data_IF_393546065601
#
_entry.id   IF_393546065601
#
_cell.length_a   1.000
_cell.length_b   1.000
_cell.length_c   1.000
_cell.angle_alpha   90.00
_cell.angle_beta   90.00
_cell.angle_gamma   90.00
#
_symmetry.space_group_name_H-M   'P 1'
#
loop_
_entity.id
_entity.type
_entity.pdbx_description
1 polymer ?
#
# COMPACT_ATOMS: atom_id res chain seq x y z
N UNK A 1 -12.04 0.47 9.85
CA UNK A 1 -10.75 1.24 9.15
C UNK A 1 -11.06 1.48 7.81
N UNK A 2 -11.22 2.81 7.39
CA UNK A 2 -11.19 3.06 5.78
C UNK A 2 -10.40 2.72 4.78
N UNK A 3 -10.79 2.25 3.83
CA UNK A 3 -9.64 2.32 2.83
C UNK A 3 -9.66 3.50 1.82
N UNK A 4 -10.19 4.23 2.72
CA UNK A 4 -9.80 6.36 1.77
C UNK A 4 -8.79 6.81 2.87
N UNK A 5 -8.93 6.08 3.93
CA UNK A 5 -7.84 6.52 5.20
C UNK A 5 -6.48 6.13 4.41
N UNK A 6 -6.49 4.71 4.72
CA UNK A 6 -5.35 3.75 3.90
C UNK A 6 -4.50 4.58 3.03
N UNK A 7 -5.33 4.76 1.63
CA UNK A 7 -4.62 5.56 0.56
C UNK A 7 -4.42 7.09 0.50
N UNK A 8 -4.95 8.00 1.22
CA UNK A 8 -4.42 9.37 1.43
C UNK A 8 -3.57 9.03 2.62
N UNK A 9 -2.68 8.11 3.67
CA UNK A 9 -1.84 7.48 4.50
C UNK A 9 -0.90 7.58 2.95
N UNK A 10 -1.07 6.36 2.37
CA UNK A 10 -0.16 6.17 1.48
C UNK A 10 0.46 7.40 0.72
N UNK A 11 -0.14 8.57 0.57
CA UNK A 11 -0.34 9.78 -0.61
C UNK A 11 0.62 10.34 0.30
N UNK A 12 0.49 10.71 1.45
CA UNK A 12 1.15 11.66 2.36
C UNK A 12 2.95 10.95 2.56
N UNK A 13 3.18 9.48 2.88
CA UNK A 13 4.06 9.07 2.48
C UNK A 13 5.35 9.10 1.58
N UNK A 14 4.43 8.75 0.08
CA UNK A 14 5.29 9.08 -0.89
C UNK A 14 5.73 10.67 -1.10
N UNK A 15 4.69 11.88 -0.45
CA UNK A 15 5.05 13.10 -0.27
C UNK A 15 5.88 13.23 0.34
N UNK A 16 5.95 12.82 1.69
CA UNK A 16 7.28 13.43 2.25
C UNK A 16 8.31 12.99 2.06
N UNK A 17 9.02 11.55 1.07
CA UNK A 17 9.93 11.05 0.90
C UNK A 17 10.24 11.80 -0.04
N UNK A 18 9.63 12.08 -1.27
CA UNK A 18 10.12 13.15 -1.88
C UNK A 18 10.42 14.59 -1.91
N UNK A 19 9.60 15.15 -0.60
CA UNK A 19 10.24 16.24 -0.25
C UNK A 19 11.68 15.98 0.72
N UNK A 20 11.94 14.90 1.39
CA UNK A 20 12.88 14.48 2.02
C UNK A 20 14.09 13.76 1.21
N UNK A 21 14.21 14.05 -0.17
CA UNK A 21 15.49 13.42 -1.43
C UNK A 21 15.29 12.00 -1.42
N UNK A 22 14.30 11.27 -0.54
CA UNK A 22 14.50 9.68 -1.02
C UNK A 22 14.14 9.23 -2.36
N UNK A 23 13.54 9.94 -2.80
CA UNK A 23 12.66 9.76 -4.04
C UNK A 23 13.11 8.98 -5.19
N UNK A 24 13.87 8.12 -5.12
CA UNK A 24 14.80 7.15 -6.67
C UNK A 24 14.48 5.70 -6.60
N UNK A 25 14.26 5.60 -5.79
CA UNK A 25 14.96 3.92 -4.78
C UNK A 25 14.30 3.18 -4.07
N UNK A 26 13.96 3.63 -3.33
CA UNK A 26 13.51 3.12 -1.92
C UNK A 26 12.98 4.15 -0.68
N UNK A 27 11.57 3.39 -0.40
CA UNK A 27 11.43 4.18 0.79
C UNK A 27 11.64 3.42 1.83
N UNK A 28 11.80 4.09 2.95
CA UNK A 28 12.30 3.15 4.15
C UNK A 28 11.65 4.19 5.76
N UNK A 29 11.49 3.44 6.50
CA UNK A 29 11.31 3.82 7.54
C UNK A 29 9.66 3.17 8.46
N UNK A 30 9.53 3.60 9.51
CA UNK A 30 8.55 3.19 10.38
C UNK A 30 7.05 3.21 9.55
N UNK A 31 7.17 4.52 9.00
CA UNK A 31 5.54 4.96 8.56
C UNK A 31 4.91 4.09 7.01
N UNK A 32 6.49 3.61 6.23
CA UNK A 32 5.88 2.79 5.36
C UNK A 32 5.98 1.19 5.64
N UNK A 33 6.23 0.61 6.71
CA UNK A 33 5.91 -0.74 7.36
C UNK A 33 4.80 -0.56 7.82
N UNK A 34 4.32 0.41 9.07
CA UNK A 34 3.22 0.52 9.46
C UNK A 34 1.66 1.11 8.21
N UNK A 35 2.20 1.57 7.49
CA UNK A 35 0.86 1.48 6.27
C UNK A 35 1.12 0.07 5.62
N UNK A 36 1.70 -0.62 5.27
CA UNK A 36 1.80 -2.01 4.61
C UNK A 36 0.64 -3.14 5.99
N UNK A 37 1.54 -2.92 6.88
CA UNK A 37 0.59 -3.69 8.28
C UNK A 37 -0.91 -3.58 7.96
N UNK A 38 -1.28 -2.05 8.03
CA UNK A 38 -2.89 -1.73 8.36
C UNK A 38 -3.40 -2.07 6.72
N UNK A 39 -2.85 -1.97 5.69
CA UNK A 39 -3.17 -2.46 3.49
C UNK A 39 -3.81 -3.70 4.56
N UNK A 40 -2.05 -4.85 4.38
CA UNK A 40 -2.77 -6.38 4.78
C UNK A 40 -4.36 -6.05 6.12
N UNK A 41 -4.42 -6.00 6.66
CA UNK A 41 -5.89 -5.93 7.67
C UNK A 41 -6.40 -5.43 7.52
N UNK A 42 -6.60 -4.49 6.49
CA UNK A 42 -7.88 -4.16 6.00
C UNK A 42 -8.21 -4.76 5.15
N UNK A 43 -7.45 -5.95 4.01
CA UNK A 43 -7.51 -6.26 3.09
C UNK A 43 -8.19 -7.69 3.42
N UNK A 44 -7.98 -8.43 4.54
CA UNK A 44 -7.82 -9.34 5.61
C UNK A 44 -9.34 -9.19 6.01
N UNK A 45 -9.73 -8.11 6.49
CA UNK A 45 -11.30 -7.89 7.26
C UNK A 45 -12.18 -7.65 5.69
N UNK A 46 -12.03 -7.11 4.83
CA UNK A 46 -12.72 -7.08 3.87
C UNK A 46 -13.02 -8.02 2.64
N UNK A 47 -12.15 -8.50 2.36
CA UNK A 47 -12.01 -9.39 1.48
C UNK A 47 -12.03 -11.13 2.00
N UNK A 48 -12.32 -11.86 1.31
CA UNK A 48 -12.11 -13.57 1.22
C UNK A 48 -9.99 -13.51 0.90
N UNK A 49 -9.28 -14.61 1.89
CA UNK A 49 -8.05 -14.58 1.16
C UNK A 49 -7.76 -15.27 0.31
N UNK A 50 -9.10 -16.23 -0.63
CA UNK A 50 -8.87 -16.52 -1.87
C UNK A 50 -8.87 -15.14 -2.73
N UNK A 51 -8.97 -14.03 -2.80
CA UNK A 51 -9.37 -12.92 -3.61
C UNK A 51 -7.97 -12.67 -4.26
N UNK A 52 -7.80 -12.57 -5.74
CA UNK A 52 -6.98 -12.18 -6.36
C UNK A 52 -5.93 -10.95 -6.19
N UNK A 53 -6.57 -9.98 -5.19
CA UNK A 53 -6.63 -8.62 -4.86
C UNK A 53 -5.45 -8.91 -3.62
N UNK A 54 -5.89 -10.04 -2.74
CA UNK A 54 -5.28 -10.19 -1.61
C UNK A 54 -3.63 -10.88 -1.80
N UNK A 55 -3.89 -11.76 -2.78
CA UNK A 55 -2.76 -12.50 -3.30
C UNK A 55 -1.66 -11.70 -3.57
N UNK A 56 -2.29 -10.73 -4.63
CA UNK A 56 -1.43 -9.75 -5.59
C UNK A 56 -0.78 -8.68 -4.19
N UNK A 57 -1.37 -8.08 -3.29
CA UNK A 57 -1.26 -7.68 -2.44
C UNK A 57 -0.38 -7.71 -1.79
N UNK A 58 -0.33 -9.28 -1.47
CA UNK A 58 0.39 -10.08 -0.19
C UNK A 58 2.07 -10.17 -1.26
N UNK A 59 2.04 -10.44 -2.30
CA UNK A 59 3.34 -10.52 -2.88
C UNK A 59 4.10 -9.45 -3.64
N UNK A 60 3.43 -8.40 -3.01
CA UNK A 60 3.87 -6.69 -3.30
C UNK A 60 4.74 -6.58 -2.05
N UNK A 61 4.27 -6.88 -0.98
CA UNK A 61 4.61 -6.70 0.62
C UNK A 61 5.80 -7.63 0.57
N UNK A 62 5.66 -8.89 0.46
CA UNK A 62 6.87 -9.65 0.86
C UNK A 62 8.25 -9.47 -0.26
N UNK A 63 7.98 -9.07 -1.12
CA UNK A 63 8.52 -8.59 -2.27
C UNK A 63 9.47 -7.38 -2.16
N UNK A 64 8.70 -6.46 -1.41
CA UNK A 64 8.87 -4.80 -0.42
C UNK A 64 10.59 -5.21 0.83
N UNK A 65 11.08 -5.87 1.16
CA UNK A 65 12.29 -6.07 1.85
C UNK A 65 13.34 -4.48 0.70
N UNK A 66 13.23 -3.72 1.79
CA UNK A 66 13.85 -2.48 1.26
C UNK A 66 12.83 -1.96 0.54
N UNK A 67 11.59 -1.12 0.78
CA UNK A 67 10.47 -0.95 -0.21
C UNK A 67 10.66 -0.32 -1.32
N UNK A 68 11.12 -0.87 -2.64
CA UNK A 68 11.44 -0.21 -4.03
C UNK A 68 10.01 0.56 -3.86
N UNK A 69 9.98 1.87 -4.41
CA UNK A 69 8.90 2.47 -4.95
C UNK A 69 8.00 2.21 -6.19
N UNK A 70 8.69 1.43 -6.53
CA UNK A 70 7.91 0.88 -7.94
C UNK A 70 6.57 -0.16 -7.13
N UNK A 71 7.22 -0.36 -5.91
CA UNK A 71 6.30 -1.85 -5.21
C UNK A 71 5.15 -1.20 -4.37
N UNK A 72 5.83 -0.11 -3.37
CA UNK A 72 4.88 1.04 -2.91
C UNK A 72 4.01 1.25 -3.63
N UNK A 73 4.18 1.60 -4.83
CA UNK A 73 3.33 2.26 -6.00
C UNK A 73 1.89 1.40 -6.54
N UNK A 74 2.79 -0.10 -6.68
CA UNK A 74 1.92 -1.07 -7.39
C UNK A 74 1.24 -1.31 -5.86
N UNK A 75 1.33 -1.55 -4.73
CA UNK A 75 0.36 -1.55 -4.01
C UNK A 75 -0.14 -0.71 -3.54
N UNK A 76 -0.44 0.74 -3.71
CA UNK A 76 -0.97 2.27 -3.63
C UNK A 76 -2.24 1.85 -4.92
N UNK A 77 -1.84 1.56 -6.18
CA UNK A 77 -2.49 1.04 -7.15
C UNK A 77 -3.84 0.29 -7.23
N UNK A 78 -3.68 -0.43 -5.80
CA UNK A 78 -4.15 -1.89 -5.95
C UNK A 78 -5.39 -1.70 -5.54
N UNK A 79 -4.86 -0.59 -4.35
CA UNK A 79 -5.63 -0.63 -3.65
C UNK A 79 -7.07 0.64 -3.92
N UNK A 80 -6.52 1.86 -4.45
CA UNK A 80 -7.42 2.76 -5.91
C UNK A 80 -8.65 1.73 -6.16
N UNK A 81 -7.99 1.06 -7.25
CA UNK A 81 -8.85 0.28 -7.96
C UNK A 81 -9.59 -1.42 -6.96
N UNK A 82 -9.39 -1.46 -5.55
CA UNK A 82 -10.33 -2.01 -4.57
C UNK A 82 -11.57 -0.45 -4.32
N UNK A 83 -11.06 0.44 -4.31
CA UNK A 83 -11.85 1.39 -3.88
C UNK A 83 -13.19 1.73 -5.15
N UNK A 84 -12.38 1.80 -6.61
CA UNK A 84 -13.11 1.68 -7.22
C UNK A 84 -14.15 0.76 -7.73
N UNK A 85 -14.20 -0.41 -7.27
CA UNK A 85 -14.73 -1.42 -7.06
C UNK A 85 -15.85 -1.69 -6.33
N UNK A 86 -15.10 -1.24 -4.88
CA UNK A 86 -16.76 -0.78 -4.19
C UNK A 86 -17.92 -0.14 -4.05
N UNK A 87 -17.17 1.26 -4.48
CA UNK A 87 -17.72 2.41 -4.96
C UNK A 87 -18.87 2.59 -6.22
N UNK A 88 -18.83 1.29 -6.91
CA UNK A 88 -19.94 0.45 -8.21
C UNK A 88 -21.04 -0.52 -7.69
#
# INVERSE_FOLDING_TARGET
>A
MDLELIINEASSIRSKAIREGQGSSVLKGAEVETWIGKSILYIEKCKTPESAFYQRFIQYADNAKGVRVDSFDKMLALLESMKEFEDK
#
